data_IF_448452592507
#
_entry.id   IF_448452592507
#
_cell.length_a   1.000
_cell.length_b   1.000
_cell.length_c   1.000
_cell.angle_alpha   90.00
_cell.angle_beta   90.00
_cell.angle_gamma   90.00
#
_symmetry.space_group_name_H-M   'P 1'
#
loop_
_entity.id
_entity.type
_entity.pdbx_description
1 polymer ?
#
# COMPACT_ATOMS: atom_id res chain seq x y z
N UNK A 1 27.54 21.59 16.10
CA UNK A 1 27.25 20.65 17.35
C UNK A 1 28.42 19.98 17.69
N UNK A 2 28.54 19.35 18.61
CA UNK A 2 29.56 18.54 19.47
C UNK A 2 29.36 16.77 19.05
N UNK A 3 28.60 16.76 18.24
CA UNK A 3 27.94 15.99 17.95
C UNK A 3 29.27 14.82 17.38
N UNK A 4 30.03 15.35 16.83
CA UNK A 4 31.29 14.43 16.33
C UNK A 4 32.14 13.69 17.04
N UNK A 5 31.83 14.56 18.33
CA UNK A 5 32.80 13.73 19.44
C UNK A 5 32.65 13.10 20.64
N UNK A 6 31.08 13.06 20.24
CA UNK A 6 30.10 11.86 20.96
C UNK A 6 29.77 10.77 20.78
N UNK A 7 30.06 10.68 18.81
CA UNK A 7 29.34 9.48 17.84
C UNK A 7 30.39 9.13 16.79
N UNK A 8 31.23 7.96 17.27
CA UNK A 8 32.30 8.02 16.28
C UNK A 8 32.56 7.79 14.92
N UNK A 9 31.03 7.00 14.71
CA UNK A 9 30.11 7.24 13.16
C UNK A 9 30.03 8.83 12.59
N UNK A 10 29.83 9.60 12.88
CA UNK A 10 29.52 11.17 13.00
C UNK A 10 31.06 11.79 12.29
N UNK A 11 32.28 11.27 13.41
CA UNK A 11 33.40 11.73 13.29
C UNK A 11 33.99 11.24 12.00
N UNK A 12 33.68 10.02 11.78
CA UNK A 12 34.71 9.30 10.26
C UNK A 12 34.25 10.06 9.49
N UNK A 13 32.18 10.37 9.34
CA UNK A 13 31.90 10.98 8.08
C UNK A 13 32.29 12.55 8.42
N UNK A 14 32.87 12.82 9.08
CA UNK A 14 33.06 14.82 9.09
C UNK A 14 31.58 15.60 9.37
N UNK A 15 30.37 14.81 9.75
CA UNK A 15 29.14 15.01 9.69
C UNK A 15 28.78 15.64 11.22
N UNK A 16 27.87 16.64 11.18
CA UNK A 16 26.71 16.51 12.42
C UNK A 16 26.20 15.77 12.45
N UNK A 17 25.22 15.37 13.64
CA UNK A 17 23.75 15.01 13.20
C UNK A 17 22.95 15.72 13.09
N UNK A 18 22.15 15.98 12.11
CA UNK A 18 21.30 16.90 11.29
C UNK A 18 19.85 17.21 12.19
N UNK A 19 19.38 15.65 13.19
CA UNK A 19 18.21 16.14 13.71
C UNK A 19 18.70 16.82 14.92
N UNK A 20 19.90 16.56 15.76
CA UNK A 20 20.34 17.74 16.82
C UNK A 20 20.85 18.74 16.25
N UNK A 21 21.19 18.96 14.97
CA UNK A 21 21.65 20.32 14.41
C UNK A 21 20.48 21.31 14.45
N UNK A 22 19.32 20.56 13.83
CA UNK A 22 18.32 21.14 13.52
C UNK A 22 17.76 22.28 14.65
N UNK A 23 17.93 21.14 15.94
CA UNK A 23 17.11 21.50 17.24
C UNK A 23 18.11 22.62 18.18
N UNK A 24 18.88 22.47 17.81
CA UNK A 24 19.89 23.62 18.35
C UNK A 24 19.31 24.82 17.48
N UNK A 25 19.16 25.12 16.24
CA UNK A 25 18.90 26.20 15.11
C UNK A 25 17.46 26.85 15.56
N UNK A 26 16.76 25.78 16.46
CA UNK A 26 15.33 25.58 16.76
C UNK A 26 15.20 26.96 18.10
N UNK A 27 16.08 26.61 18.92
CA UNK A 27 16.23 27.03 20.08
C UNK A 27 17.27 28.46 20.01
N UNK A 28 17.75 28.52 18.96
CA UNK A 28 18.61 29.53 19.28
C UNK A 28 17.65 30.10 18.08
N UNK A 29 16.84 30.41 17.49
CA UNK A 29 15.80 31.17 17.18
C UNK A 29 14.83 31.47 17.80
N UNK A 30 14.19 31.01 18.65
CA UNK A 30 13.45 30.90 20.09
C UNK A 30 14.17 31.68 20.77
N UNK A 31 15.47 31.62 21.32
CA UNK A 31 16.25 32.81 22.50
C UNK A 31 16.07 33.98 21.43
N UNK A 32 16.30 34.11 20.16
CA UNK A 32 16.78 35.69 19.10
C UNK A 32 15.99 35.77 19.25
N UNK A 33 14.31 35.01 18.86
CA UNK A 33 13.16 35.62 19.13
C UNK A 33 12.55 36.93 20.72
N UNK A 34 13.07 35.63 21.78
CA UNK A 34 12.63 36.60 23.19
C UNK A 34 13.53 37.33 23.51
N UNK A 35 15.15 37.40 22.81
CA UNK A 35 15.84 38.99 22.88
C UNK A 35 15.55 40.24 21.88
N UNK A 36 14.50 39.74 21.52
CA UNK A 36 14.23 40.74 20.42
C UNK A 36 14.89 41.27 19.44
N UNK A 37 15.51 40.31 18.85
CA UNK A 37 16.54 40.38 17.79
C UNK A 37 15.74 39.74 16.21
N UNK A 38 15.37 41.16 15.72
CA UNK A 38 14.97 40.68 14.33
C UNK A 38 15.94 39.80 13.12
N UNK A 39 15.43 38.24 12.59
CA UNK A 39 15.58 37.78 11.90
C UNK A 39 16.01 38.36 9.99
N UNK A 40 17.17 39.02 9.91
CA UNK A 40 17.37 39.46 8.82
C UNK A 40 17.80 37.83 8.20
N UNK A 41 16.82 37.36 6.84
CA UNK A 41 16.91 36.41 5.99
C UNK A 41 18.06 36.95 5.04
N UNK A 42 19.29 36.60 5.34
CA UNK A 42 20.41 36.37 4.67
C UNK A 42 20.02 35.48 3.00
N UNK A 43 19.75 35.93 2.09
CA UNK A 43 19.76 35.59 1.00
C UNK A 43 21.17 34.58 0.12
N UNK A 44 21.78 33.79 1.19
CA UNK A 44 22.25 32.76 0.72
C UNK A 44 22.06 32.37 -0.30
N UNK A 45 22.36 32.45 -1.86
CA UNK A 45 21.89 31.35 -3.04
C UNK A 45 22.65 29.76 -2.52
N UNK A 46 21.88 28.81 -2.44
CA UNK A 46 22.79 27.66 -1.73
C UNK A 46 24.01 27.31 -2.34
N UNK A 47 25.59 27.58 -1.64
CA UNK A 47 26.32 27.21 -2.76
C UNK A 47 25.91 25.92 -2.84
N UNK A 48 26.68 25.34 -3.69
CA UNK A 48 26.63 24.01 -4.57
C UNK A 48 27.52 23.31 -3.07
N UNK A 49 26.67 22.49 -2.35
CA UNK A 49 27.47 21.15 -1.49
C UNK A 49 28.51 21.01 -2.23
N UNK A 50 29.83 20.87 -2.05
CA UNK A 50 30.82 20.01 -2.88
C UNK A 50 30.06 18.49 -2.48
N UNK A 51 30.23 18.16 -3.64
CA UNK A 51 29.57 16.88 -3.87
C UNK A 51 30.46 15.88 -2.98
N UNK A 52 30.09 15.71 -1.68
CA UNK A 52 31.42 14.77 -1.12
C UNK A 52 30.84 13.38 -2.22
N UNK A 53 32.18 12.95 -2.95
CA UNK A 53 31.88 11.74 -3.82
C UNK A 53 31.42 11.06 -2.57
N UNK A 54 30.19 10.23 -3.45
CA UNK A 54 29.42 9.31 -2.66
C UNK A 54 30.50 8.44 -2.26
N UNK A 55 30.51 7.42 -1.47
CA UNK A 55 31.67 6.23 -1.04
C UNK A 55 30.46 6.01 -1.89
N UNK A 56 30.54 5.48 -2.76
CA UNK A 56 30.10 4.24 -4.05
C UNK A 56 31.23 3.43 -3.86
N UNK A 57 30.90 2.64 -2.92
CA UNK A 57 30.96 1.26 -2.94
C UNK A 57 30.61 0.43 -1.55
N UNK A 58 29.27 0.92 -1.19
CA UNK A 58 28.74 -0.31 -1.11
C UNK A 58 28.26 -1.47 -1.80
N UNK A 59 29.03 -1.74 -2.63
CA UNK A 59 28.97 -2.60 -4.71
C UNK A 59 27.29 -2.61 -4.11
N UNK A 60 26.47 -2.18 -5.07
CA UNK A 60 24.93 -3.02 -5.37
C UNK A 60 24.91 -4.58 -5.07
N UNK A 61 24.38 -4.51 -4.16
CA UNK A 61 24.06 -6.52 -3.76
C UNK A 61 23.23 -6.47 -4.94
N UNK A 62 24.02 -7.42 -5.64
CA UNK A 62 24.02 -8.03 -7.12
C UNK A 62 22.48 -8.65 -6.44
N UNK A 63 21.01 -8.12 -6.78
CA UNK A 63 20.43 -9.28 -6.22
C UNK A 63 21.08 -10.44 -7.73
N UNK A 64 21.49 -11.28 -6.80
CA UNK A 64 22.06 -12.52 -7.47
C UNK A 64 21.23 -13.47 -8.77
N UNK A 65 19.83 -13.30 -8.13
CA UNK A 65 18.40 -13.33 -8.86
C UNK A 65 17.64 -12.08 -9.00
N UNK A 66 17.28 -11.94 -10.40
CA UNK A 66 16.32 -11.05 -10.96
C UNK A 66 14.56 -11.02 -10.44
N UNK A 67 14.22 -12.59 -10.41
CA UNK A 67 12.81 -12.65 -10.65
C UNK A 67 12.62 -13.67 -9.40
N UNK A 68 11.04 -12.87 -8.38
CA UNK A 68 10.64 -13.59 -7.49
C UNK A 68 9.46 -14.84 -8.11
N UNK A 69 9.78 -16.08 -8.22
CA UNK A 69 8.53 -17.06 -8.70
C UNK A 69 7.51 -17.62 -7.46
N UNK A 70 6.43 -17.38 -7.64
CA UNK A 70 5.79 -18.63 -6.62
C UNK A 70 4.72 -19.14 -7.42
N UNK A 71 4.46 -20.28 -6.95
CA UNK A 71 3.36 -20.99 -7.23
C UNK A 71 2.49 -22.12 -6.14
N UNK A 72 1.51 -22.14 -6.52
CA UNK A 72 0.79 -23.17 -5.55
C UNK A 72 0.83 -24.80 -6.57
N UNK A 73 1.47 -25.75 -5.66
CA UNK A 73 1.65 -27.06 -6.07
C UNK A 73 0.69 -28.48 -5.20
N UNK A 74 -0.12 -28.50 -6.33
CA UNK A 74 -1.24 -29.83 -5.99
C UNK A 74 -0.66 -31.20 -6.36
N UNK A 75 -0.60 -32.07 -5.20
CA UNK A 75 -0.45 -33.56 -5.29
C UNK A 75 -0.47 -34.24 -4.31
N UNK A 76 -0.74 -35.61 -4.52
CA UNK A 76 -1.56 -36.47 -3.81
C UNK A 76 -0.34 -36.97 -1.86
N UNK A 77 1.02 -36.76 -2.66
CA UNK A 77 2.12 -37.14 -2.05
C UNK A 77 3.14 -35.99 -2.28
N UNK A 78 2.94 -34.58 -1.90
CA UNK A 78 4.45 -33.88 -2.04
C UNK A 78 5.03 -33.79 -0.49
N UNK A 79 6.18 -33.96 -0.70
CA UNK A 79 6.72 -33.93 0.58
C UNK A 79 7.83 -32.47 0.63
N UNK A 80 7.68 -31.59 1.33
CA UNK A 80 8.08 -30.33 1.29
C UNK A 80 9.68 -29.86 1.65
N UNK A 81 9.90 -31.26 2.33
CA UNK A 81 11.76 -31.55 2.52
C UNK A 81 12.41 -31.74 0.98
N UNK A 82 11.47 -32.74 0.43
CA UNK A 82 12.20 -32.90 -0.88
C UNK A 82 12.04 -32.13 -1.67
N UNK A 83 11.10 -31.61 -2.06
CA UNK A 83 10.82 -30.12 -2.90
C UNK A 83 11.98 -28.78 -2.29
N UNK A 84 11.88 -28.44 -1.17
CA UNK A 84 13.11 -27.70 -0.99
C UNK A 84 14.62 -28.22 -1.42
N UNK A 85 14.84 -29.43 -1.13
CA UNK A 85 16.27 -30.01 -1.62
C UNK A 85 16.29 -29.65 -3.00
N UNK A 86 15.32 -30.79 -3.87
CA UNK A 86 15.07 -30.20 -5.36
C UNK A 86 15.46 -28.25 -6.08
N UNK A 87 14.65 -27.84 -5.37
CA UNK A 87 14.76 -26.30 -5.82
C UNK A 87 15.79 -25.48 -5.54
N UNK A 88 16.57 -26.07 -4.12
CA UNK A 88 17.72 -25.35 -3.73
C UNK A 88 19.04 -24.72 -4.55
N UNK A 89 19.10 -25.60 -6.00
CA UNK A 89 19.53 -25.54 -6.51
C UNK A 89 19.67 -24.31 -7.66
N UNK A 90 18.53 -24.01 -7.71
CA UNK A 90 17.94 -23.11 -8.44
C UNK A 90 18.16 -21.40 -8.02
N UNK A 91 18.20 -20.58 -6.99
CA UNK A 91 17.94 -20.00 -6.76
C UNK A 91 18.13 -19.37 -5.30
N UNK A 92 18.08 -18.39 -3.92
CA UNK A 92 17.85 -18.32 -3.26
C UNK A 92 16.78 -18.01 -2.19
N UNK A 93 16.56 -17.77 -1.10
CA UNK A 93 15.41 -17.44 -0.42
C UNK A 93 14.28 -18.04 -0.58
N UNK A 94 14.60 -20.04 -0.70
CA UNK A 94 13.68 -20.45 -1.08
C UNK A 94 12.54 -21.19 -0.06
N UNK A 95 11.60 -20.65 0.15
CA UNK A 95 10.28 -20.90 1.03
C UNK A 95 9.16 -21.98 0.51
N UNK A 96 9.16 -23.03 1.15
CA UNK A 96 8.41 -24.21 0.73
C UNK A 96 7.59 -24.76 2.04
N UNK A 97 6.38 -24.14 1.80
CA UNK A 97 5.56 -24.28 3.40
C UNK A 97 4.16 -25.10 2.86
N UNK A 98 3.62 -25.81 3.42
CA UNK A 98 2.37 -26.76 3.16
C UNK A 98 2.36 -28.41 3.82
N UNK A 99 1.41 -29.76 2.93
CA UNK A 99 1.42 -31.36 3.59
C UNK A 99 1.53 -31.77 1.97
N UNK A 100 1.00 -32.38 2.27
CA UNK A 100 1.13 -33.92 0.99
C UNK A 100 0.19 -33.41 -0.30
N UNK A 101 -0.67 -32.78 0.21
CA UNK A 101 -1.88 -32.22 -0.76
C UNK A 101 -1.35 -31.08 -1.34
N UNK A 102 -0.88 -30.09 -0.61
CA UNK A 102 -0.77 -28.98 -1.13
C UNK A 102 0.56 -27.91 -0.63
N UNK A 103 1.23 -27.69 -1.81
CA UNK A 103 2.16 -26.37 -1.42
C UNK A 103 2.65 -25.38 -1.87
N UNK A 104 2.53 -23.95 -1.18
CA UNK A 104 3.24 -23.05 -1.65
C UNK A 104 4.74 -22.89 -1.74
N UNK A 105 5.38 -22.67 -2.99
CA UNK A 105 6.20 -22.61 -3.24
C UNK A 105 6.92 -20.90 -3.56
N UNK A 106 7.96 -20.79 -2.99
CA UNK A 106 8.86 -18.90 -3.59
C UNK A 106 10.34 -19.43 -3.57
N UNK A 107 10.97 -18.38 -4.52
CA UNK A 107 11.98 -18.86 -4.81
C UNK A 107 12.40 -17.61 -5.50
N UNK A 108 13.65 -17.17 -5.17
CA UNK A 108 13.68 -15.99 -6.00
C UNK A 108 14.99 -16.40 -6.90
N UNK A 109 14.94 -16.72 -8.08
CA UNK A 109 15.46 -17.17 -9.43
C UNK A 109 16.02 -16.41 -10.58
N UNK A 110 17.18 -16.58 -11.45
CA UNK A 110 16.98 -16.59 -12.91
C UNK A 110 16.31 -17.51 -13.97
N UNK A 111 15.51 -18.56 -13.60
CA UNK A 111 15.42 -19.25 -14.45
C UNK A 111 13.65 -19.78 -13.95
N UNK A 112 13.18 -18.59 -13.77
CA UNK A 112 11.44 -19.12 -13.27
C UNK A 112 11.22 -20.50 -13.98
N UNK A 113 11.17 -20.43 -15.50
CA UNK A 113 10.66 -21.51 -15.80
C UNK A 113 11.45 -23.00 -15.37
N UNK A 114 12.64 -22.58 -15.29
CA UNK A 114 12.87 -24.32 -14.90
C UNK A 114 12.66 -24.84 -13.58
N UNK A 115 12.27 -23.81 -12.52
CA UNK A 115 11.49 -24.06 -11.04
C UNK A 115 10.09 -24.66 -11.59
N UNK A 116 9.41 -24.20 -12.17
CA UNK A 116 8.22 -24.15 -13.07
C UNK A 116 7.89 -25.95 -13.22
N UNK A 117 9.20 -25.80 -14.53
CA UNK A 117 9.50 -27.37 -14.70
C UNK A 117 9.63 -28.33 -13.97
N UNK A 118 9.99 -28.18 -13.13
CA UNK A 118 10.87 -28.85 -12.13
C UNK A 118 9.10 -29.56 -10.88
N UNK A 119 8.96 -28.23 -11.04
CA UNK A 119 7.40 -28.57 -9.73
C UNK A 119 6.60 -29.28 -10.54
N UNK A 120 6.16 -29.09 -11.92
CA UNK A 120 5.69 -29.95 -13.02
C UNK A 120 5.72 -31.40 -13.06
N UNK A 121 7.10 -31.88 -12.41
CA UNK A 121 6.85 -33.26 -12.45
C UNK A 121 6.76 -33.96 -10.92
N UNK A 122 6.13 -33.31 -10.08
CA UNK A 122 5.32 -33.09 -8.64
C UNK A 122 4.17 -33.09 -8.64
N UNK A 123 3.41 -32.12 -9.09
CA UNK A 123 1.60 -32.27 -9.49
C UNK A 123 1.64 -31.26 -10.21
N UNK A 124 0.47 -30.84 -10.30
CA UNK A 124 -0.31 -29.69 -11.16
C UNK A 124 0.08 -28.20 -10.57
N UNK A 125 0.84 -27.29 -10.76
CA UNK A 125 1.12 -25.91 -10.35
C UNK A 125 -0.20 -25.06 -10.87
N UNK A 126 -0.90 -24.31 -9.83
CA UNK A 126 -1.97 -23.21 -9.75
C UNK A 126 -1.36 -21.76 -9.26
N UNK A 127 -1.63 -20.63 -9.43
CA UNK A 127 -1.39 -19.58 -8.72
C UNK A 127 -0.24 -19.62 -8.86
N UNK A 128 0.11 -19.25 -10.29
CA UNK A 128 1.92 -19.21 -10.51
C UNK A 128 2.21 -17.82 -10.87
N UNK A 129 2.88 -16.73 -10.11
CA UNK A 129 3.43 -15.43 -9.84
C UNK A 129 4.66 -15.69 -10.26
N UNK A 130 5.25 -14.51 -11.31
CA UNK A 130 6.25 -14.39 -11.80
C UNK A 130 6.83 -12.84 -11.33
N UNK A 131 7.15 -12.09 -10.47
CA UNK A 131 7.53 -10.96 -10.37
C UNK A 131 9.10 -10.36 -10.80
N UNK A 132 9.43 -9.20 -11.49
CA UNK A 132 11.03 -8.86 -11.68
C UNK A 132 10.82 -8.05 -10.65
N UNK A 133 11.98 -8.35 -9.54
CA UNK A 133 12.44 -7.61 -8.24
C UNK A 133 12.96 -6.56 -9.00
N UNK A 134 13.88 -6.23 -9.88
CA UNK A 134 14.28 -5.02 -10.41
C UNK A 134 13.53 -3.57 -10.88
N UNK A 135 12.44 -4.36 -11.41
CA UNK A 135 11.57 -3.58 -11.97
C UNK A 135 10.84 -3.05 -9.76
N UNK A 136 10.44 -3.56 -9.60
CA UNK A 136 9.78 -3.52 -8.06
C UNK A 136 11.31 -2.18 -7.27
N UNK A 137 12.39 -2.38 -7.49
CA UNK A 137 13.37 -1.37 -6.81
C UNK A 137 13.76 -0.27 -7.74
N UNK A 138 13.13 -0.52 -9.14
CA UNK A 138 13.00 0.82 -10.08
C UNK A 138 12.17 1.70 -9.36
N UNK A 139 10.63 0.98 -8.82
CA UNK A 139 10.02 2.15 -8.62
C UNK A 139 9.77 2.73 -7.41
N UNK A 140 11.15 2.33 -6.42
CA UNK A 140 11.45 2.82 -5.40
C UNK A 140 12.77 4.11 -5.71
N UNK A 141 13.71 3.83 -6.06
CA UNK A 141 14.61 5.11 -6.94
C UNK A 141 14.23 6.17 -7.88
N UNK A 142 13.08 5.48 -8.39
CA UNK A 142 12.79 6.43 -9.80
C UNK A 142 12.11 7.95 -8.44
N UNK A 143 11.92 7.92 -7.56
CA UNK A 143 11.13 9.27 -6.96
C UNK A 143 12.03 10.68 -6.96
N UNK A 144 13.39 10.68 -7.68
CA UNK A 144 14.42 11.83 -7.81
C UNK A 144 15.53 11.70 -8.97
N UNK A 145 13.83 11.49 -10.22
CA UNK A 145 14.89 11.66 -11.65
C UNK A 145 13.69 12.68 -12.33
N UNK A 146 13.86 13.53 -12.88
CA UNK A 146 13.05 14.13 -13.79
C UNK A 146 12.92 13.60 -15.16
N UNK A 147 11.96 12.68 -15.61
CA UNK A 147 11.63 11.87 -16.46
C UNK A 147 11.36 12.45 -17.46
N UNK A 148 11.98 12.40 -18.81
CA UNK A 148 11.61 12.87 -20.00
C UNK A 148 9.56 13.15 -19.81
N UNK A 149 9.27 14.45 -20.32
CA UNK A 149 7.74 14.53 -20.73
C UNK A 149 6.98 13.93 -21.30
N UNK A 150 6.10 13.19 -20.38
CA UNK A 150 5.11 12.21 -21.33
C UNK A 150 4.47 12.77 -21.89
N UNK A 151 3.53 12.39 -22.66
CA UNK A 151 2.60 13.59 -23.64
C UNK A 151 1.72 13.68 -22.35
N UNK A 152 1.25 14.69 -22.63
CA UNK A 152 0.15 15.58 -21.80
C UNK A 152 -1.25 14.80 -22.21
N UNK A 153 -1.89 13.88 -21.31
CA UNK A 153 -3.08 13.03 -21.13
C UNK A 153 -4.62 14.03 -21.44
N UNK A 154 -5.33 13.51 -21.46
CA UNK A 154 -6.79 14.55 -21.78
C UNK A 154 -6.83 13.60 -19.99
N UNK A 155 -6.76 13.24 -18.91
CA UNK A 155 -7.32 12.69 -18.07
C UNK A 155 -6.49 12.58 -17.42
N UNK A 156 -6.11 12.71 -15.69
CA UNK A 156 -4.68 12.11 -14.89
C UNK A 156 -6.13 11.23 -13.53
N UNK A 157 -5.33 10.54 -13.32
CA UNK A 157 -5.86 10.40 -11.85
C UNK A 157 -5.22 10.62 -10.37
N UNK A 158 -5.60 10.74 -9.61
CA UNK A 158 -4.87 11.15 -7.94
C UNK A 158 -5.77 10.23 -6.94
N UNK A 159 -5.48 9.20 -6.09
CA UNK A 159 -5.72 8.59 -5.50
C UNK A 159 -5.31 8.87 -3.78
N UNK A 160 -6.01 8.31 -3.32
CA UNK A 160 -5.15 8.38 -1.46
C UNK A 160 -5.11 6.89 -1.03
N UNK A 161 -4.57 6.47 -0.48
CA UNK A 161 -4.59 4.97 0.02
C UNK A 161 -2.79 5.24 1.07
N UNK A 162 -3.08 4.35 1.96
CA UNK A 162 -1.89 3.66 3.05
C UNK A 162 -1.71 2.05 3.11
N UNK A 163 -0.27 2.18 2.41
CA UNK A 163 -0.19 0.62 2.39
C UNK A 163 0.42 0.88 0.99
N UNK A 164 1.50 -0.05 1.14
CA UNK A 164 2.65 0.19 -0.11
C UNK A 164 1.77 -0.97 -1.37
N UNK A 165 1.15 -1.97 -0.71
CA UNK A 165 0.38 -3.22 -1.50
C UNK A 165 -1.01 -2.55 -2.40
N UNK A 166 -1.70 -1.43 -1.46
CA UNK A 166 -2.62 -0.95 -2.14
C UNK A 166 -2.35 0.45 -2.84
N UNK A 167 -1.14 0.80 -2.66
CA UNK A 167 -0.36 2.08 -3.67
C UNK A 167 -0.10 1.34 -4.93
N UNK A 168 0.52 0.11 -4.73
CA UNK A 168 0.60 -0.86 -6.11
C UNK A 168 -0.70 -1.43 -7.13
N UNK A 169 -1.33 -1.63 -6.30
CA UNK A 169 -2.53 -1.89 -6.92
C UNK A 169 -3.05 -0.68 -7.35
N UNK A 170 -3.40 0.43 -7.18
CA UNK A 170 -4.20 1.67 -7.39
C UNK A 170 -3.08 2.20 -8.89
N UNK A 171 -2.02 2.09 -8.38
CA UNK A 171 -0.42 2.36 -9.88
C UNK A 171 -0.90 1.55 -11.12
N UNK A 172 -1.20 0.30 -10.68
CA UNK A 172 -1.72 -0.81 -11.78
C UNK A 172 -2.68 -0.26 -12.46
N UNK A 173 -3.59 -0.32 -11.50
CA UNK A 173 -5.15 0.38 -12.55
C UNK A 173 -4.94 2.01 -12.86
N UNK A 174 -3.67 2.35 -13.44
CA UNK A 174 -3.31 3.40 -13.93
C UNK A 174 -3.41 5.05 -13.36
N UNK A 175 -3.60 5.04 -11.97
CA UNK A 175 -3.18 6.14 -11.26
C UNK A 175 -2.19 6.64 -11.26
N UNK A 176 -1.91 7.60 -11.60
CA UNK A 176 -0.66 8.70 -11.60
C UNK A 176 0.24 8.68 -10.69
N UNK A 177 -0.88 9.24 -9.40
CA UNK A 177 0.14 9.78 -8.47
C UNK A 177 -1.08 9.01 -7.30
N UNK A 178 -0.34 8.22 -6.01
CA UNK A 178 -0.65 7.69 -4.93
C UNK A 178 -0.54 9.00 -3.48
N UNK A 179 -1.08 9.06 -3.29
CA UNK A 179 -0.93 10.14 -2.10
C UNK A 179 -0.90 9.35 -0.80
N UNK A 180 0.05 9.30 0.20
CA UNK A 180 0.00 8.49 1.00
C UNK A 180 -0.76 9.36 1.85
N UNK A 181 -2.54 8.67 2.49
CA UNK A 181 -3.45 9.29 3.61
C UNK A 181 -4.37 7.85 4.04
N UNK A 182 -4.62 7.58 5.12
CA UNK A 182 -5.35 7.05 6.23
C UNK A 182 -6.33 7.90 7.26
N UNK A 183 -6.85 6.55 8.11
CA UNK A 183 -8.00 7.19 8.79
C UNK A 183 -7.19 8.59 10.17
N UNK A 184 -5.77 8.10 10.19
CA UNK A 184 -5.52 8.73 11.34
C UNK A 184 -4.12 10.08 10.90
N UNK A 185 -3.74 9.89 9.93
CA UNK A 185 -2.93 10.88 8.46
C UNK A 185 -3.45 10.66 6.90
N UNK A 186 -4.29 12.10 7.46
CA UNK A 186 -5.16 12.32 6.58
C UNK A 186 -4.75 13.64 5.62
N UNK A 187 -3.95 13.70 4.17
CA UNK A 187 -3.50 14.20 3.30
C UNK A 187 -4.05 15.86 3.66
N UNK A 188 -3.30 16.66 4.23
CA UNK A 188 -3.65 18.22 3.99
C UNK A 188 -3.84 18.02 2.60
N UNK A 189 -5.14 19.13 2.73
CA UNK A 189 -5.56 20.18 1.03
C UNK A 189 -4.22 20.28 -0.04
N UNK A 190 -3.18 21.02 0.69
CA UNK A 190 -2.08 21.30 0.34
C UNK A 190 -1.18 20.40 -0.63
N UNK A 191 -1.04 19.01 -0.19
CA UNK A 191 -0.56 17.85 -0.05
C UNK A 191 -1.32 16.83 -1.44
N UNK A 192 -2.69 17.18 -0.95
CA UNK A 192 -3.22 16.67 -2.92
C UNK A 192 -2.88 17.67 -3.86
N UNK A 193 -3.04 18.99 -3.17
CA UNK A 193 -2.90 19.88 -4.47
C UNK A 193 -1.85 20.08 -5.17
N UNK A 194 -0.79 19.62 -4.53
CA UNK A 194 0.91 19.23 -5.24
C UNK A 194 0.80 18.14 -6.00
N UNK A 195 -0.05 17.14 -5.39
CA UNK A 195 -0.28 15.68 -6.34
C UNK A 195 -0.90 15.73 -7.92
N UNK A 196 -1.92 16.83 -7.09
CA UNK A 196 -3.17 17.14 -9.15
C UNK A 196 -2.15 17.97 -10.15
N UNK A 197 -1.05 18.92 -9.32
CA UNK A 197 0.05 19.83 -9.93
C UNK A 197 0.84 18.86 -10.96
N UNK A 198 1.47 18.11 -10.08
CA UNK A 198 2.62 16.77 -10.60
C UNK A 198 1.38 16.18 -11.68
N UNK A 199 0.52 15.66 -11.70
CA UNK A 199 -0.02 15.22 -12.83
C UNK A 199 0.36 15.84 -13.84
N UNK A 200 0.77 15.18 -15.39
CA UNK A 200 0.31 15.52 -16.69
C UNK A 200 -0.95 15.58 -17.37
N UNK A 201 -1.88 15.97 -16.90
CA UNK A 201 -2.92 16.22 -17.10
C UNK A 201 -3.71 17.51 -17.47
N UNK A 202 -4.98 17.85 -18.53
CA UNK A 202 -5.80 19.11 -17.83
C UNK A 202 -6.64 19.00 -17.31
N UNK A 203 -7.21 17.54 -16.70
CA UNK A 203 -8.31 17.46 -15.97
C UNK A 203 -7.91 16.27 -15.22
N UNK A 204 -8.09 16.28 -13.90
CA UNK A 204 -7.86 15.30 -13.00
C UNK A 204 -9.26 15.21 -12.44
N UNK A 205 -9.38 13.39 -12.21
CA UNK A 205 -10.31 13.06 -11.11
C UNK A 205 -9.19 12.58 -9.45
N UNK A 206 -10.03 12.45 -8.50
CA UNK A 206 -9.60 12.76 -7.18
C UNK A 206 -10.28 11.25 -6.48
N UNK A 207 -9.66 10.41 -5.95
CA UNK A 207 -10.41 9.29 -5.21
C UNK A 207 -9.77 9.21 -3.86
N UNK A 208 -10.44 9.96 -3.16
CA UNK A 208 -10.35 10.24 -1.25
C UNK A 208 -10.28 9.42 -0.85
N UNK A 209 -10.97 7.94 -0.98
CA UNK A 209 -10.88 6.45 -0.48
C UNK A 209 -10.64 6.69 1.37
N UNK A 210 -11.52 7.86 1.79
CA UNK A 210 -11.47 7.98 2.83
C UNK A 210 -12.11 9.27 2.87
N UNK A 211 -13.58 8.87 3.75
CA UNK A 211 -14.55 10.21 4.26
C UNK A 211 -14.30 11.65 4.84
N UNK A 212 -13.18 11.17 5.48
CA UNK A 212 -12.07 12.47 5.68
C UNK A 212 -11.52 13.40 5.03
N UNK A 213 -11.29 12.57 3.75
CA UNK A 213 -10.50 13.52 2.71
C UNK A 213 -11.37 14.24 1.69
N UNK A 214 -12.97 13.88 1.78
CA UNK A 214 -13.50 14.45 0.14
C UNK A 214 -13.77 15.86 0.73
N UNK A 215 -13.64 16.34 1.50
CA UNK A 215 -13.52 17.73 1.54
C UNK A 215 -12.89 18.69 1.43
N UNK A 216 -11.06 18.22 1.61
CA UNK A 216 -9.60 18.74 1.35
C UNK A 216 -9.76 18.48 -0.51
N UNK A 217 -10.19 17.36 -0.72
CA UNK A 217 -10.21 17.28 -2.21
C UNK A 217 -10.94 18.03 -3.04
N UNK A 218 -12.08 18.31 -2.44
CA UNK A 218 -13.45 19.39 -2.75
C UNK A 218 -12.48 20.77 -3.13
N UNK A 219 -12.04 21.28 -1.99
CA UNK A 219 -11.52 22.42 -1.79
C UNK A 219 -10.06 22.39 -3.20
N UNK A 220 -9.23 21.31 -3.55
CA UNK A 220 -8.00 21.52 -4.63
C UNK A 220 -9.04 21.92 -5.66
N UNK A 221 -10.37 21.67 -6.15
CA UNK A 221 -10.65 21.91 -7.51
C UNK A 221 -10.92 23.57 -7.53
N UNK A 222 -10.53 24.61 -6.29
CA UNK A 222 -10.92 25.51 -6.38
C UNK A 222 -9.39 26.19 -6.02
N UNK A 223 -8.38 25.11 -6.40
CA UNK A 223 -6.81 25.82 -5.82
C UNK A 223 -5.72 25.68 -7.14
N UNK A 224 -6.38 24.93 -7.94
CA UNK A 224 -5.80 24.83 -9.54
C UNK A 224 -6.66 25.59 -10.53
N UNK A 225 -5.57 25.96 -11.26
CA UNK A 225 -6.04 25.61 -13.12
C UNK A 225 -6.69 24.61 -13.77
N UNK A 226 -6.38 23.74 -13.32
CA UNK A 226 -6.68 22.16 -13.73
C UNK A 226 -8.23 21.68 -13.34
N UNK A 227 -9.03 21.25 -14.34
CA UNK A 227 -10.34 20.88 -14.23
C UNK A 227 -10.46 19.44 -12.85
N UNK A 228 -10.68 20.08 -11.83
CA UNK A 228 -10.73 18.79 -11.16
C UNK A 228 -12.23 18.17 -10.93
N UNK A 229 -12.89 17.19 -10.95
CA UNK A 229 -13.82 15.98 -10.10
C UNK A 229 -13.27 15.08 -9.23
N UNK A 230 -13.88 15.27 -8.17
CA UNK A 230 -13.42 13.98 -6.72
C UNK A 230 -14.89 13.30 -6.88
N UNK A 231 -14.32 11.93 -7.09
CA UNK A 231 -15.09 10.73 -7.23
C UNK A 231 -15.24 10.20 -5.32
N UNK A 232 -16.66 10.74 -4.77
CA UNK A 232 -16.75 10.94 -3.64
C UNK A 232 -16.19 9.10 -2.76
N UNK A 233 -15.63 8.63 -2.84
CA UNK A 233 -15.19 6.93 -2.70
C UNK A 233 -14.78 7.45 -1.00
N UNK A 234 -14.95 6.52 0.09
CA UNK A 234 -14.58 6.46 1.47
C UNK A 234 -13.99 5.60 2.21
N UNK A 235 -13.40 4.54 0.60
CA UNK A 235 -12.59 3.56 0.83
C UNK A 235 -11.55 3.08 -0.28
N UNK A 236 -10.64 2.21 -0.29
CA UNK A 236 -9.80 1.54 -1.21
C UNK A 236 -10.66 0.72 -1.81
N UNK A 237 -11.87 -0.34 -1.91
CA UNK A 237 -12.49 -1.22 -2.69
C UNK A 237 -12.97 0.01 -3.30
N UNK A 238 -14.10 1.20 -3.16
CA UNK A 238 -14.75 1.93 -3.30
C UNK A 238 -13.92 2.19 -4.42
N UNK A 239 -12.59 2.59 -4.10
CA UNK A 239 -11.70 3.47 -5.46
C UNK A 239 -11.39 2.48 -6.22
N UNK A 240 -11.17 1.06 -5.99
CA UNK A 240 -11.13 0.16 -6.98
C UNK A 240 -12.29 -0.24 -7.88
N UNK A 241 -12.96 -0.10 -7.66
CA UNK A 241 -14.70 -0.19 -8.24
C UNK A 241 -14.77 1.28 -9.01
N UNK A 242 -14.81 2.31 -8.53
CA UNK A 242 -14.73 3.16 -9.33
C UNK A 242 -13.38 2.99 -10.64
N UNK A 243 -12.70 2.90 -10.35
CA UNK A 243 -11.20 2.85 -11.34
C UNK A 243 -11.49 1.80 -12.47
N UNK A 244 -11.80 0.50 -12.14
CA UNK A 244 -12.56 -0.33 -12.73
C UNK A 244 -13.83 0.05 -14.16
N UNK A 245 -14.26 0.91 -13.91
CA UNK A 245 -14.93 1.49 -14.71
C UNK A 245 -15.15 2.97 -15.15
N UNK A 246 -13.43 3.44 -14.98
CA UNK A 246 -12.66 4.57 -15.68
C UNK A 246 -12.52 4.27 -17.17
N UNK A 247 -12.75 5.10 -18.27
CA UNK A 247 -12.96 5.13 -19.59
C UNK A 247 -12.18 6.49 -20.31
N UNK A 248 -10.82 6.42 -20.77
CA UNK A 248 -9.93 7.22 -20.67
C UNK A 248 -10.32 7.81 -22.44
N UNK A 249 -11.64 7.36 -22.96
CA UNK A 249 -11.92 8.01 -23.90
C UNK A 249 -12.99 8.91 -23.73
N UNK A 250 -13.70 8.91 -22.47
CA UNK A 250 -14.66 9.84 -21.96
C UNK A 250 -14.17 11.09 -21.28
N UNK A 251 -14.88 12.03 -21.62
CA UNK A 251 -14.89 13.67 -20.40
C UNK A 251 -14.42 12.83 -19.07
N UNK A 252 -14.51 14.70 -18.46
CA UNK A 252 -13.90 14.69 -16.79
C UNK A 252 -15.26 14.03 -16.42
N UNK A 253 -16.65 14.74 -16.61
CA UNK A 253 -17.90 14.29 -15.94
C UNK A 253 -18.86 13.46 -15.98
N UNK A 254 -18.17 12.60 -17.43
CA UNK A 254 -19.17 11.39 -17.79
C UNK A 254 -18.31 10.30 -17.17
N UNK A 255 -17.01 10.48 -16.87
CA UNK A 255 -16.38 9.61 -15.81
C UNK A 255 -16.40 9.44 -14.55
N UNK A 256 -16.44 11.37 -13.81
CA UNK A 256 -16.78 11.36 -12.85
C UNK A 256 -18.79 10.47 -12.62
N UNK A 257 -19.55 10.13 -12.87
CA UNK A 257 -20.34 9.80 -13.39
C UNK A 257 -20.56 7.85 -12.84
N UNK A 258 -19.78 7.84 -13.93
CA UNK A 258 -19.64 6.68 -14.30
C UNK A 258 -18.71 5.47 -13.06
N UNK A 259 -17.50 5.92 -12.33
CA UNK A 259 -17.19 5.82 -11.35
C UNK A 259 -17.54 5.97 -10.45
N UNK A 260 -18.52 7.19 -10.12
CA UNK A 260 -19.01 7.03 -8.72
C UNK A 260 -20.70 6.51 -8.43
N UNK A 261 -20.97 5.56 -9.88
CA UNK A 261 -21.85 4.77 -9.27
C UNK A 261 -21.29 3.38 -9.60
N UNK A 262 -20.02 3.49 -9.57
CA UNK A 262 -19.75 2.24 -9.88
C UNK A 262 -19.01 2.04 -8.40
N UNK A 263 -18.22 2.88 -7.68
CA UNK A 263 -18.36 3.09 -6.48
C UNK A 263 -18.62 2.58 -5.22
N UNK A 264 -20.41 2.89 -5.78
CA UNK A 264 -21.43 2.30 -4.68
C UNK A 264 -21.66 0.99 -4.31
N UNK A 265 -21.44 0.42 -5.79
CA UNK A 265 -21.93 -1.49 -5.84
C UNK A 265 -21.09 -2.13 -4.92
N UNK A 266 -20.02 -1.43 -4.11
CA UNK A 266 -19.56 -2.48 -3.64
C UNK A 266 -19.42 -2.50 -2.34
N UNK A 267 -19.85 -3.29 -1.26
CA UNK A 267 -19.52 -3.40 0.10
C UNK A 267 -18.74 -3.37 0.89
N UNK A 268 -17.92 -2.29 1.68
CA UNK A 268 -16.50 -2.57 2.24
C UNK A 268 -16.38 -2.60 3.83
N UNK A 269 -15.68 -3.84 3.96
CA UNK A 269 -15.51 -3.89 5.43
C UNK A 269 -14.31 -4.10 6.34
N UNK A 270 -13.99 -3.45 7.27
CA UNK A 270 -12.63 -2.75 7.57
C UNK A 270 -12.65 -3.76 9.35
N UNK A 271 -11.10 -4.52 9.76
CA UNK A 271 -11.41 -5.12 10.54
C UNK A 271 -10.17 -4.28 11.53
N UNK A 272 -9.95 -3.77 12.25
CA UNK A 272 -9.09 -3.07 13.30
C UNK A 272 -9.08 -3.20 14.80
N UNK A 273 -8.65 -2.08 15.67
CA UNK A 273 -8.36 -2.61 16.84
C UNK A 273 -8.88 -1.52 17.98
N UNK A 274 -9.30 -1.34 18.87
CA UNK A 274 -9.67 -0.12 19.77
C UNK A 274 -8.42 0.04 20.30
N UNK A 275 -8.22 1.67 20.21
CA UNK A 275 -7.31 2.23 20.95
C UNK A 275 -7.41 2.18 22.32
N UNK A 276 -8.78 2.50 22.52
CA UNK A 276 -9.03 2.58 23.85
C UNK A 276 -10.06 2.29 24.34
N UNK A 277 -11.01 1.88 25.59
CA UNK A 277 -11.62 1.45 26.16
C UNK A 277 -13.02 2.23 25.70
N UNK A 278 -14.03 2.65 25.30
CA UNK A 278 -15.03 3.20 25.02
C UNK A 278 -16.81 2.36 25.43
N UNK A 279 -18.03 3.09 25.48
CA UNK A 279 -18.69 2.43 25.25
C UNK A 279 -19.71 3.19 23.61
N UNK A 280 -20.23 2.30 22.79
CA UNK A 280 -20.86 2.45 21.16
C UNK A 280 -21.87 1.54 21.45
N UNK A 281 -23.03 2.09 21.35
CA UNK A 281 -23.72 1.59 20.89
C UNK A 281 -24.43 0.42 21.81
N UNK A 282 -24.12 0.52 23.37
CA UNK A 282 -24.27 0.05 24.83
C UNK A 282 -23.33 -1.24 24.85
N UNK A 283 -22.59 -1.78 23.50
CA UNK A 283 -21.73 -2.35 23.77
C UNK A 283 -20.54 -1.85 24.22
N UNK A 284 -19.75 -2.66 25.42
CA UNK A 284 -18.55 -2.14 26.24
C UNK A 284 -17.40 -2.63 25.46
N UNK A 285 -16.41 -1.64 24.50
CA UNK A 285 -15.37 -1.70 24.23
C UNK A 285 -14.13 -1.82 25.52
N UNK A 286 -13.15 -2.53 25.24
CA UNK A 286 -11.89 -2.22 25.48
C UNK A 286 -10.75 -1.95 24.60
N UNK A 287 -9.84 -1.59 25.62
CA UNK A 287 -8.41 -1.34 24.46
C UNK A 287 -8.02 -2.70 24.28
N UNK A 288 -7.78 -2.61 22.58
CA UNK A 288 -7.12 -3.77 21.97
C UNK A 288 -8.36 -4.61 21.22
N UNK A 289 -9.55 -4.65 22.31
CA UNK A 289 -10.55 -5.40 21.54
C UNK A 289 -10.72 -5.08 19.73
N UNK A 290 -10.98 -6.06 19.14
CA UNK A 290 -10.97 -6.33 17.43
C UNK A 290 -12.23 -5.54 17.06
N UNK A 291 -11.78 -4.82 16.15
CA UNK A 291 -12.97 -4.41 15.63
C UNK A 291 -13.88 -4.45 14.33
N UNK A 292 -15.08 -5.12 14.20
CA UNK A 292 -15.22 -5.08 12.63
C UNK A 292 -16.51 -4.25 12.02
N UNK A 293 -15.83 -3.27 11.43
CA UNK A 293 -17.08 -2.26 10.78
C UNK A 293 -17.15 -2.97 9.26
N UNK A 294 -18.36 -2.45 9.02
CA UNK A 294 -19.11 -2.58 7.65
C UNK A 294 -19.49 -1.01 7.23
N UNK A 295 -18.67 -0.59 6.12
CA UNK A 295 -18.74 1.18 5.40
C UNK A 295 -18.60 2.26 6.93
N UNK A 296 -17.77 1.92 7.79
CA UNK A 296 -17.23 2.55 8.42
C UNK A 296 -18.26 2.74 9.85
N UNK A 297 -19.20 1.58 9.68
CA UNK A 297 -20.21 1.70 10.97
C UNK A 297 -19.40 0.48 11.65
N UNK A 298 -19.42 0.17 13.10
CA UNK A 298 -19.09 -1.08 13.95
C UNK A 298 -20.25 -1.49 14.07
N UNK A 299 -20.00 -3.05 13.54
CA UNK A 299 -20.90 -3.82 13.37
C UNK A 299 -20.55 -5.19 14.60
N UNK A 300 -19.34 -5.27 14.83
CA UNK A 300 -19.04 -6.80 15.53
C UNK A 300 -17.97 -6.60 16.36
N UNK A 301 -17.34 -6.88 17.36
CA UNK A 301 -16.50 -6.83 18.06
C UNK A 301 -15.83 -8.35 18.46
N UNK A 302 -14.53 -8.30 18.90
CA UNK A 302 -14.29 -9.63 19.33
C UNK A 302 -12.72 -9.63 19.92
N UNK A 303 -12.09 -10.31 19.88
CA UNK A 303 -10.56 -10.63 20.48
C UNK A 303 -10.00 -11.38 19.54
N UNK A 304 -10.43 -11.73 18.62
CA UNK A 304 -9.62 -12.48 17.52
C UNK A 304 -9.99 -11.92 15.58
N UNK A 305 -9.05 -11.76 15.55
CA UNK A 305 -8.82 -11.12 14.08
C UNK A 305 -9.55 -11.83 13.14
N UNK A 306 -9.61 -12.80 13.29
CA UNK A 306 -9.75 -13.90 12.04
C UNK A 306 -11.63 -14.07 12.27
N UNK A 307 -12.03 -14.54 13.59
CA UNK A 307 -13.06 -14.31 13.91
C UNK A 307 -14.04 -13.64 13.62
N UNK A 308 -13.55 -11.97 14.14
CA UNK A 308 -14.42 -10.72 13.82
C UNK A 308 -14.29 -10.60 11.94
N UNK A 309 -13.64 -11.30 11.29
CA UNK A 309 -13.47 -11.00 9.82
C UNK A 309 -14.44 -11.96 9.33
N UNK A 310 -14.62 -12.74 9.68
CA UNK A 310 -15.92 -14.09 9.55
C UNK A 310 -16.99 -13.53 9.61
N UNK A 311 -17.38 -12.69 10.75
CA UNK A 311 -18.84 -12.47 11.32
C UNK A 311 -18.79 -11.12 10.72
N UNK A 312 -17.45 -10.12 9.87
CA UNK A 312 -17.99 -9.26 9.30
C UNK A 312 -18.84 -9.79 7.76
N UNK A 313 -18.31 -10.67 7.13
CA UNK A 313 -18.53 -10.97 6.16
C UNK A 313 -19.64 -11.98 5.58
N UNK A 314 -19.65 -12.42 7.32
CA UNK A 314 -21.39 -12.79 7.48
C UNK A 314 -22.95 -12.09 6.98
N UNK A 315 -22.37 -10.45 7.51
CA UNK A 315 -23.08 -9.71 7.27
C UNK A 315 -22.76 -8.91 6.09
N UNK A 316 -21.87 -9.49 5.67
CA UNK A 316 -21.93 -8.34 4.17
C UNK A 316 -22.04 -9.07 2.94
N UNK A 317 -22.02 -10.44 2.94
CA UNK A 317 -22.53 -11.64 1.32
C UNK A 317 -24.07 -11.47 1.52
N UNK A 318 -24.18 -11.36 0.63
CA UNK A 318 -25.87 -11.29 0.05
C UNK A 318 -25.88 -12.66 -1.29
N UNK A 319 -26.75 -13.11 -1.36
CA UNK A 319 -27.02 -14.56 -2.27
C UNK A 319 -26.72 -14.05 -3.94
N UNK A 320 -26.43 -13.01 -4.03
CA UNK A 320 -26.08 -12.14 -5.67
C UNK A 320 -24.54 -11.23 -5.47
N UNK A 321 -24.09 -11.94 -4.48
CA UNK A 321 -22.53 -11.04 -4.77
C UNK A 321 -21.71 -12.63 -4.99
N UNK A 322 -21.04 -12.14 -5.76
CA UNK A 322 -20.19 -13.17 -6.23
C UNK A 322 -18.54 -13.07 -6.43
N UNK A 323 -18.63 -11.98 -5.38
CA UNK A 323 -16.68 -11.83 -5.26
C UNK A 323 -16.66 -11.10 -3.88
N UNK A 324 -15.61 -11.51 -3.38
CA UNK A 324 -15.09 -11.47 -2.26
C UNK A 324 -13.03 -10.91 -2.30
N UNK A 325 -13.05 -9.75 -2.53
CA UNK A 325 -11.71 -9.34 -2.07
C UNK A 325 -11.31 -9.24 -0.66
N UNK A 326 -10.57 -9.75 -0.60
CA UNK A 326 -9.16 -9.54 0.86
C UNK A 326 -8.02 -8.88 0.69
N UNK A 327 -7.87 -7.59 1.49
CA UNK A 327 -6.34 -6.67 1.39
C UNK A 327 -5.69 -7.03 2.94
N UNK A 328 -4.72 -7.84 2.97
CA UNK A 328 -4.22 -7.61 3.94
C UNK A 328 -3.19 -6.55 4.57
N UNK A 329 -3.28 -6.23 6.27
CA UNK A 329 -2.74 -5.10 7.09
C UNK A 329 -1.35 -5.87 6.64
N UNK A 330 -0.02 -4.69 6.88
CA UNK A 330 1.42 -4.89 7.72
C UNK A 330 1.27 -6.01 8.82
N UNK A 331 0.68 -5.68 9.70
CA UNK A 331 0.84 -6.98 10.61
C UNK A 331 0.30 -8.03 10.42
N UNK A 332 -0.34 -8.58 9.34
CA UNK A 332 -0.96 -10.30 8.60
C UNK A 332 -0.04 -11.05 8.33
N UNK A 333 0.91 -11.84 8.83
CA UNK A 333 1.54 -12.63 8.09
C UNK A 333 0.78 -13.63 6.86
N UNK A 334 1.46 -14.39 6.07
CA UNK A 334 1.39 -15.07 5.22
C UNK A 334 0.44 -16.36 5.41
N UNK A 335 1.14 -16.83 6.66
CA UNK A 335 0.39 -18.19 7.03
C UNK A 335 -1.42 -17.97 7.44
N UNK A 336 -1.11 -16.61 8.71
CA UNK A 336 -2.66 -16.17 8.59
C UNK A 336 -3.35 -15.69 7.57
N UNK A 337 -3.00 -14.99 6.50
CA UNK A 337 -3.37 -15.02 5.31
C UNK A 337 -4.28 -16.45 4.87
N UNK A 338 -3.74 -17.12 4.69
CA UNK A 338 -4.04 -18.38 3.95
C UNK A 338 -5.04 -19.07 4.47
N UNK A 339 -4.68 -19.38 5.84
CA UNK A 339 -5.74 -19.75 6.95
C UNK A 339 -6.97 -19.02 6.73
N UNK A 340 -7.06 -17.48 6.73
CA UNK A 340 -8.39 -17.21 6.57
C UNK A 340 -9.10 -17.66 5.22
N UNK A 341 -8.15 -17.50 4.27
CA UNK A 341 -8.58 -17.77 2.88
C UNK A 341 -9.00 -18.75 2.70
N UNK A 342 -8.69 -19.97 3.14
CA UNK A 342 -9.36 -21.65 3.39
C UNK A 342 -10.80 -21.33 4.04
N UNK A 343 -10.47 -20.66 4.99
CA UNK A 343 -12.16 -20.45 5.92
C UNK A 343 -13.30 -19.51 5.04
N UNK A 344 -12.46 -18.56 4.22
CA UNK A 344 -13.63 -18.31 3.81
C UNK A 344 -14.23 -19.30 2.28
N UNK A 345 -13.36 -19.16 1.30
CA UNK A 345 -13.77 -20.33 1.00
C UNK A 345 -14.77 -21.47 0.69
N UNK A 346 -14.19 -21.75 2.01
CA UNK A 346 -15.21 -22.92 2.71
C UNK A 346 -16.65 -22.29 3.04
N UNK A 347 -16.91 -21.45 3.67
CA UNK A 347 -17.85 -20.77 4.73
C UNK A 347 -19.13 -19.67 3.22
N UNK A 348 -17.97 -19.86 2.25
CA UNK A 348 -18.70 -18.35 0.96
C UNK A 348 -18.53 -19.68 -0.24
N UNK A 349 -18.85 -20.22 -0.60
CA UNK A 349 -18.26 -21.20 -1.54
C UNK A 349 -19.49 -20.95 -3.02
N UNK A 350 -20.36 -19.88 -2.92
CA UNK A 350 -21.13 -19.10 -4.10
C UNK A 350 -20.42 -18.05 -4.07
N UNK A 351 -19.39 -17.66 -3.82
CA UNK A 351 -18.27 -16.77 -4.25
C UNK A 351 -17.14 -16.87 -4.63
N UNK A 352 -16.38 -16.26 -5.92
CA UNK A 352 -14.97 -16.34 -5.99
C UNK A 352 -14.07 -15.43 -4.68
N UNK A 353 -13.12 -16.01 -4.44
CA UNK A 353 -12.40 -15.38 -3.07
C UNK A 353 -10.89 -14.93 -3.29
N UNK A 354 -10.57 -13.61 -3.66
CA UNK A 354 -9.47 -12.73 -4.47
C UNK A 354 -8.56 -12.25 -2.78
N UNK A 355 -7.12 -12.96 -2.63
CA UNK A 355 -6.56 -12.30 -1.39
C UNK A 355 -5.32 -11.36 -2.35
N UNK A 356 -4.96 -10.02 -1.73
CA UNK A 356 -4.11 -9.20 -1.93
C UNK A 356 -3.19 -8.59 -0.66
N UNK A 357 -2.15 -8.20 -0.72
CA UNK A 357 -1.54 -7.62 0.44
C UNK A 357 -1.41 -6.14 0.23
N UNK A 358 -2.03 -5.85 1.40
CA UNK A 358 -2.38 -4.22 1.38
C UNK A 358 -1.23 -3.49 1.90
N UNK A 359 -0.85 -4.11 2.99
CA UNK A 359 0.21 -3.26 4.11
C UNK A 359 0.02 -2.15 4.57
N UNK A 360 -1.55 -2.02 4.75
CA UNK A 360 -1.60 -1.26 5.83
C UNK A 360 -1.82 -0.91 6.99
N UNK A 361 -1.30 -0.28 8.03
CA UNK A 361 -0.82 -0.09 9.45
C UNK A 361 -1.86 -0.41 10.15
N UNK A 362 -3.32 0.19 10.39
CA UNK A 362 -3.98 -0.04 11.10
C UNK A 362 -5.15 -0.83 11.13
N UNK A 363 -5.24 -1.53 9.75
CA UNK A 363 -6.08 -2.57 10.05
C UNK A 363 -5.97 -4.10 9.60
N UNK A 364 -6.24 -5.05 10.01
CA UNK A 364 -5.75 -6.14 10.05
C UNK A 364 -6.49 -6.81 8.37
N UNK A 365 -7.60 -6.06 8.30
CA UNK A 365 -7.81 -6.66 6.81
C UNK A 365 -8.83 -5.62 6.23
N UNK A 366 -9.41 -5.37 5.35
CA UNK A 366 -9.86 -3.93 4.32
C UNK A 366 -10.40 -5.43 3.85
N UNK A 367 -11.95 -5.60 3.41
CA UNK A 367 -12.61 -6.39 2.71
C UNK A 367 -13.66 -5.94 1.23
N UNK A 368 -13.73 -6.45 0.56
CA UNK A 368 -14.84 -5.91 -0.48
C UNK A 368 -15.62 -7.00 -1.08
N UNK A 369 -16.91 -6.86 -1.21
CA UNK A 369 -17.87 -7.78 -1.37
C UNK A 369 -18.57 -7.14 -2.58
N UNK A 370 -18.81 -7.87 -3.54
CA UNK A 370 -19.40 -7.31 -5.01
C UNK A 370 -20.28 -8.28 -5.54
#
# INVERSE_FOLDING_TARGET
>A
ARTPSLLSVLRDAGVVDAGGQGLVFILEGALAALQGKEYQQETSSPQPVKEIPAQDEVEPGQLAYGYCTEALLRGAALDPDSIRQTLSVYGDSLLVVGDAGLAKVHIHTNQPGRVLEELLQLGTLHDIKIDNMLDQHRTTLVAETPSQPKPEKALGVVAVAMGDGLKVALEGLGVDVVVSGGQTMNPSTEELLAAVESVMASSVLILPNNKNVILAAQQVAELTTKQVAVIPTKSVPQGIAALVAFNPELGLEENAAAMTTASQSVKTGEITYAVRSTQVNGCEIQSGDILGLIDGKLVTTGREVEAVALDVLDQMVEPDNELITVFTGEEIEDEQAVALATKISQQFTDCEVEFHRGGQPLYYYILAVE
#
